data_IF_665090308728
#
_entry.id   IF_665090308728
#
_cell.length_a   1.000
_cell.length_b   1.000
_cell.length_c   1.000
_cell.angle_alpha   90.00
_cell.angle_beta   90.00
_cell.angle_gamma   90.00
#
_symmetry.space_group_name_H-M   'P 1'
#
loop_
_entity.id
_entity.type
_entity.pdbx_description
1 polymer ?
#
# COMPACT_ATOMS: atom_id res chain seq x y z
N UNK A 1 -25.02 5.72 14.95
CA UNK A 1 -23.70 6.47 14.52
C UNK A 1 -22.67 5.83 14.12
N UNK A 2 -22.63 4.48 14.81
CA UNK A 2 -21.55 3.44 14.82
C UNK A 2 -21.55 2.44 13.41
N UNK A 3 -22.51 2.33 13.35
CA UNK A 3 -22.88 1.30 12.69
C UNK A 3 -22.48 1.29 10.63
N UNK A 4 -22.45 2.97 10.39
CA UNK A 4 -22.38 3.53 9.22
C UNK A 4 -20.57 3.63 9.41
N UNK A 5 -20.09 3.57 10.00
CA UNK A 5 -18.45 4.13 10.34
C UNK A 5 -17.72 2.95 10.02
N UNK A 6 -18.70 1.77 11.50
CA UNK A 6 -17.59 0.25 10.98
C UNK A 6 -18.21 -0.08 9.42
N UNK A 7 -19.07 -0.01 8.46
CA UNK A 7 -19.28 -0.35 7.23
C UNK A 7 -18.65 0.21 6.86
N UNK A 8 -18.15 1.49 6.45
CA UNK A 8 -16.97 2.20 5.83
C UNK A 8 -15.69 1.98 6.16
N UNK A 9 -15.25 1.75 7.46
CA UNK A 9 -14.14 1.08 7.26
C UNK A 9 -13.99 -0.25 7.20
N UNK A 10 -14.93 -1.23 7.27
CA UNK A 10 -14.91 -2.86 6.18
C UNK A 10 -14.81 -2.34 4.76
N UNK A 11 -15.08 -1.53 4.09
CA UNK A 11 -15.08 -1.36 2.94
C UNK A 11 -13.32 -0.97 2.62
N UNK A 12 -13.17 0.20 3.24
CA UNK A 12 -12.02 1.04 3.68
C UNK A 12 -10.77 0.04 3.72
N UNK A 13 -10.78 -1.50 4.45
CA UNK A 13 -9.96 -2.44 4.48
C UNK A 13 -10.07 -2.73 3.45
N UNK A 14 -11.17 -3.27 2.62
CA UNK A 14 -11.18 -4.20 1.59
C UNK A 14 -10.37 -3.58 0.60
N UNK A 15 -10.60 -2.16 -0.07
CA UNK A 15 -9.52 -1.29 -1.09
C UNK A 15 -8.09 -1.46 -1.01
N UNK A 16 -8.04 -1.44 0.25
CA UNK A 16 -6.50 -1.36 0.85
C UNK A 16 -6.18 -2.51 0.58
N UNK A 17 -6.45 -3.98 0.69
CA UNK A 17 -5.90 -4.95 0.93
C UNK A 17 -5.81 -4.95 -0.85
N UNK A 18 -6.77 -4.82 -1.71
CA UNK A 18 -6.34 -5.22 -3.07
C UNK A 18 -5.43 -4.39 -3.57
N UNK A 19 -5.56 -3.20 -3.01
CA UNK A 19 -4.87 -1.82 -3.87
C UNK A 19 -2.89 -2.87 -3.55
N UNK A 20 -2.81 -3.14 -2.70
CA UNK A 20 -1.69 -3.53 -1.65
C UNK A 20 -1.53 -4.64 -2.91
N UNK A 21 -2.41 -5.91 -2.87
CA UNK A 21 -2.08 -7.10 -3.71
C UNK A 21 -1.70 -6.72 -5.42
N UNK A 22 -2.30 -5.54 -5.67
CA UNK A 22 -1.79 -5.27 -6.78
C UNK A 22 -0.12 -4.40 -7.34
N UNK A 23 0.14 -4.47 -5.71
CA UNK A 23 1.60 -4.05 -5.99
C UNK A 23 2.50 -4.64 -6.18
N UNK A 24 3.48 -4.46 -7.12
CA UNK A 24 4.56 -5.50 -7.02
C UNK A 24 6.11 -5.49 -6.20
N UNK A 25 6.13 -6.77 -5.49
CA UNK A 25 6.97 -6.91 -4.24
C UNK A 25 8.14 -6.20 -4.83
N UNK A 26 9.02 -4.96 -4.03
CA UNK A 26 9.66 -3.98 -4.33
C UNK A 26 11.68 -4.76 -3.91
N UNK A 27 11.19 -5.56 -3.81
CA UNK A 27 12.43 -6.80 -3.44
C UNK A 27 12.48 -7.51 -4.55
N UNK A 28 13.42 -7.17 -5.78
CA UNK A 28 13.97 -7.86 -6.71
C UNK A 28 14.12 -8.95 -5.90
N UNK A 29 13.97 -10.55 -6.32
CA UNK A 29 14.07 -11.64 -4.96
C UNK A 29 15.88 -11.94 -4.93
N UNK A 30 16.07 -13.19 -4.41
CA UNK A 30 17.49 -13.96 -4.21
C UNK A 30 18.45 -13.60 -4.78
N UNK A 31 18.32 -12.71 -6.81
CA UNK A 31 19.29 -12.72 -7.75
C UNK A 31 19.75 -11.34 -7.22
N UNK A 32 19.26 -10.58 -6.36
CA UNK A 32 19.83 -9.44 -5.73
C UNK A 32 20.99 -9.93 -4.38
N UNK A 33 20.94 -10.51 -4.02
CA UNK A 33 21.78 -11.02 -3.22
C UNK A 33 23.11 -11.59 -3.48
N UNK A 34 23.01 -12.56 -4.65
CA UNK A 34 23.96 -13.01 -5.51
C UNK A 34 25.12 -11.94 -6.08
N UNK A 35 25.06 -10.75 -6.02
CA UNK A 35 25.88 -9.77 -6.24
C UNK A 35 26.54 -9.71 -7.75
N UNK A 36 25.34 -9.42 -8.18
CA UNK A 36 25.29 -9.37 -10.40
C UNK A 36 24.92 -7.83 -9.71
N UNK A 37 26.39 -7.14 -10.62
CA UNK A 37 25.78 -5.65 -11.05
C UNK A 37 25.13 -4.96 -10.94
N UNK A 38 24.75 -4.18 -10.30
CA UNK A 38 23.57 -3.28 -10.51
C UNK A 38 23.65 -2.47 -11.74
N UNK A 39 22.35 -3.22 -12.35
CA UNK A 39 22.07 -2.35 -13.44
C UNK A 39 21.12 -0.79 -13.20
N UNK A 40 21.95 0.11 -12.65
CA UNK A 40 21.50 1.52 -11.95
C UNK A 40 20.71 2.06 -13.48
N UNK A 41 20.68 1.68 -14.48
CA UNK A 41 20.49 2.42 -16.11
C UNK A 41 19.36 2.26 -16.30
N UNK A 42 19.23 0.96 -16.34
CA UNK A 42 17.91 0.28 -17.09
C UNK A 42 16.42 0.14 -16.12
N UNK A 43 16.79 0.17 -14.82
CA UNK A 43 15.39 -0.46 -13.51
C UNK A 43 14.70 1.01 -13.36
N UNK A 44 14.69 2.17 -14.14
CA UNK A 44 14.20 3.43 -13.72
C UNK A 44 12.41 3.51 -14.34
N UNK A 45 12.71 2.51 -16.15
CA UNK A 45 11.53 2.57 -16.74
C UNK A 45 10.10 2.13 -16.14
N UNK A 46 10.05 1.17 -15.12
CA UNK A 46 9.15 0.24 -14.50
C UNK A 46 8.97 0.49 -13.16
N UNK A 47 9.41 1.75 -12.74
CA UNK A 47 9.43 1.87 -11.13
C UNK A 47 8.36 2.74 -10.92
N UNK A 48 7.71 3.94 -12.27
CA UNK A 48 6.77 4.51 -12.21
C UNK A 48 5.38 4.62 -12.11
N UNK A 49 4.83 3.31 -12.29
CA UNK A 49 3.59 2.82 -11.78
C UNK A 49 3.42 2.12 -10.64
N UNK A 50 4.40 1.26 -10.26
CA UNK A 50 4.58 0.78 -8.74
C UNK A 50 4.86 2.34 -7.83
N UNK A 51 5.64 3.05 -8.06
CA UNK A 51 5.77 4.09 -6.92
C UNK A 51 4.72 5.21 -6.90
N UNK A 52 3.84 4.87 -8.30
CA UNK A 52 2.15 5.62 -7.90
C UNK A 52 1.44 4.90 -7.02
N UNK A 53 1.33 3.69 -7.10
CA UNK A 53 0.30 2.66 -6.54
C UNK A 53 1.08 2.43 -4.63
N UNK A 54 2.56 2.37 -5.00
CA UNK A 54 2.77 2.66 -3.48
C UNK A 54 2.00 3.65 -2.79
N UNK A 55 2.32 5.32 -3.85
CA UNK A 55 1.71 6.46 -2.62
C UNK A 55 0.62 6.32 -2.58
N UNK A 56 -0.55 5.58 -3.60
CA UNK A 56 -1.85 5.61 -3.53
C UNK A 56 -2.34 4.55 -1.39
N UNK A 57 -1.32 3.22 -1.47
CA UNK A 57 -1.66 2.80 -0.73
C UNK A 57 -0.88 3.30 0.63
N UNK A 58 0.02 4.19 0.95
CA UNK A 58 0.47 4.76 1.83
C UNK A 58 -0.77 5.83 2.19
N UNK A 59 -1.29 6.31 1.17
CA UNK A 59 -2.42 7.31 1.25
C UNK A 59 -4.00 7.07 2.23
N UNK A 60 -3.78 5.81 1.39
CA UNK A 60 -5.23 5.02 1.45
C UNK A 60 -4.88 3.97 2.95
N UNK A 61 -3.61 3.93 3.40
CA UNK A 61 -3.40 3.59 5.21
C UNK A 61 -3.59 3.96 6.04
N UNK A 62 -2.48 5.45 5.76
CA UNK A 62 -3.01 6.72 6.44
C UNK A 62 -4.36 7.27 7.12
N UNK A 63 -5.22 7.23 5.81
CA UNK A 63 -6.53 7.41 6.06
C UNK A 63 -7.47 6.24 6.52
N UNK A 64 -6.91 5.01 6.36
CA UNK A 64 -7.83 4.26 7.33
C UNK A 64 -7.42 3.81 9.13
N UNK A 65 -6.11 4.24 8.98
CA UNK A 65 -5.51 4.14 10.68
C UNK A 65 -5.94 5.22 11.42
N UNK A 66 -6.33 6.96 10.60
CA UNK A 66 -6.86 7.48 11.11
C UNK A 66 -9.02 7.13 11.36
N UNK A 67 -9.02 6.99 10.22
CA UNK A 67 -10.65 7.09 10.33
C UNK A 67 -10.69 5.45 11.72
N UNK A 68 -9.63 4.56 11.99
CA UNK A 68 -10.52 3.87 12.91
C UNK A 68 -9.86 4.17 13.94
N UNK A 69 -9.09 4.89 14.38
CA UNK A 69 -8.50 6.07 15.73
C UNK A 69 -9.93 6.37 16.10
N UNK A 70 -10.58 7.40 14.97
CA UNK A 70 -12.00 7.91 15.26
C UNK A 70 -12.92 7.23 15.91
N UNK A 71 -13.44 6.41 15.24
CA UNK A 71 -13.97 5.66 15.48
C UNK A 71 -13.76 4.70 16.87
N UNK A 72 -12.41 4.21 17.27
CA UNK A 72 -12.49 4.29 18.62
C UNK A 72 -12.41 5.04 19.40
N UNK A 73 -12.82 5.99 19.32
CA UNK A 73 -12.98 7.17 20.13
C UNK A 73 -13.64 7.71 20.75
N UNK A 74 -14.59 7.61 19.31
CA UNK A 74 -16.37 7.82 19.26
C UNK A 74 -16.97 6.45 19.88
N UNK A 75 -16.16 5.68 20.25
CA UNK A 75 -17.12 4.21 20.51
C UNK A 75 -17.11 3.94 21.99
#
# INVERSE_FOLDING_TARGET
MTTVLSILLMIASLVLVIAVTLQEPKTDGLGTLAGQETNVFGRSAHRSKNEMLDKVVIAAGIVLFVLSIVLLAIN
#
